data_IF_485625457448
#
_entry.id   IF_485625457448
#
_cell.length_a   1.000
_cell.length_b   1.000
_cell.length_c   1.000
_cell.angle_alpha   90.00
_cell.angle_beta   90.00
_cell.angle_gamma   90.00
#
_symmetry.space_group_name_H-M   'P 1'
#
loop_
_entity.id
_entity.type
_entity.pdbx_description
1 polymer ?
#
# COMPACT_ATOMS: atom_id res chain seq x y z
N UNK A 1 -25.67 14.45 -7.51
CA UNK A 1 -24.44 13.36 -6.78
C UNK A 1 -25.63 11.72 -6.21
N UNK A 2 -24.93 10.68 -6.90
CA UNK A 2 -25.75 9.57 -6.59
C UNK A 2 -25.88 9.16 -5.25
N UNK A 3 -26.83 8.61 -5.01
CA UNK A 3 -27.04 8.28 -3.30
C UNK A 3 -26.00 7.01 -2.92
N UNK A 4 -25.80 6.95 -1.63
CA UNK A 4 -25.26 5.28 -1.21
C UNK A 4 -26.04 4.49 -1.66
N UNK A 5 -27.77 4.78 -2.43
CA UNK A 5 -28.62 3.30 -2.29
C UNK A 5 -28.71 2.90 -3.53
N UNK A 6 -28.41 4.42 -4.45
CA UNK A 6 -28.28 4.12 -6.07
C UNK A 6 -27.06 3.59 -6.15
N UNK A 7 -26.23 3.74 -5.57
CA UNK A 7 -24.45 3.42 -5.69
C UNK A 7 -24.36 2.10 -5.40
N UNK A 8 -24.78 1.54 -4.27
CA UNK A 8 -25.34 0.12 -3.63
C UNK A 8 -25.86 -0.82 -4.41
N UNK A 9 -26.62 -0.36 -5.12
CA UNK A 9 -27.89 -0.74 -6.13
C UNK A 9 -27.06 -1.26 -7.38
N UNK A 10 -26.44 -0.42 -7.88
CA UNK A 10 -25.69 -0.75 -9.47
C UNK A 10 -24.44 -1.20 -9.00
N UNK A 11 -23.79 -1.36 -7.68
CA UNK A 11 -22.41 -2.17 -7.96
C UNK A 11 -23.16 -3.46 -7.46
N UNK A 12 -24.12 -4.06 -6.51
CA UNK A 12 -25.09 -5.22 -6.48
C UNK A 12 -25.42 -5.78 -7.84
N UNK A 13 -25.44 -5.02 -8.97
CA UNK A 13 -25.81 -5.26 -9.66
C UNK A 13 -24.37 -5.58 -11.03
N UNK A 14 -24.17 -4.62 -11.04
CA UNK A 14 -22.89 -4.44 -11.72
C UNK A 14 -21.74 -5.95 -11.34
N UNK A 15 -21.61 -5.84 -10.07
CA UNK A 15 -20.53 -7.16 -9.53
C UNK A 15 -21.05 -8.38 -9.53
N UNK A 16 -21.97 -9.19 -9.75
CA UNK A 16 -22.56 -10.43 -10.29
C UNK A 16 -22.21 -11.08 -11.56
N UNK A 17 -22.01 -12.31 -11.33
CA UNK A 17 -20.82 -12.69 -11.95
C UNK A 17 -22.00 -13.42 -13.83
N UNK A 18 -21.53 -11.94 -14.47
CA UNK A 18 -22.19 -12.34 -15.65
C UNK A 18 -21.63 -11.48 -16.56
N UNK A 19 -21.31 -10.14 -16.62
CA UNK A 19 -21.11 -9.41 -17.66
C UNK A 19 -19.36 -9.07 -17.68
N UNK A 20 -18.53 -9.16 -16.65
CA UNK A 20 -17.65 -9.54 -16.50
C UNK A 20 -16.64 -10.61 -17.00
N UNK A 21 -17.33 -11.83 -16.49
CA UNK A 21 -16.95 -13.43 -16.60
C UNK A 21 -17.14 -13.31 -18.35
N UNK A 22 -18.25 -12.97 -18.84
CA UNK A 22 -17.87 -13.12 -20.17
C UNK A 22 -17.00 -12.26 -21.33
N UNK A 23 -17.04 -11.18 -20.68
CA UNK A 23 -15.61 -10.02 -21.39
C UNK A 23 -14.47 -10.78 -21.11
N UNK A 24 -14.24 -11.38 -20.24
CA UNK A 24 -12.71 -11.79 -19.97
C UNK A 24 -12.55 -13.31 -20.64
N UNK A 25 -13.96 -14.10 -20.77
CA UNK A 25 -13.82 -15.09 -21.44
C UNK A 25 -13.56 -14.67 -22.78
N UNK A 26 -14.15 -14.01 -23.12
CA UNK A 26 -14.02 -13.51 -25.11
C UNK A 26 -13.01 -12.88 -25.44
N UNK A 27 -12.54 -11.98 -24.41
CA UNK A 27 -10.71 -11.53 -24.45
C UNK A 27 -9.50 -12.75 -24.12
N UNK A 28 -10.02 -13.45 -23.64
CA UNK A 28 -9.06 -15.14 -23.88
C UNK A 28 -9.04 -15.97 -24.70
N UNK A 29 -10.29 -15.92 -25.64
CA UNK A 29 -10.93 -16.70 -26.54
C UNK A 29 -9.85 -15.80 -27.87
N UNK A 30 -10.39 -14.51 -27.89
CA UNK A 30 -9.66 -13.85 -28.82
C UNK A 30 -7.81 -14.17 -29.03
N UNK A 31 -7.68 -13.68 -27.75
CA UNK A 31 -5.82 -13.92 -27.41
C UNK A 31 -5.60 -15.40 -28.04
N UNK A 32 -5.97 -16.30 -27.60
CA UNK A 32 -5.72 -17.85 -27.92
C UNK A 32 -5.90 -17.64 -29.53
N UNK A 33 -6.94 -17.53 -30.38
CA UNK A 33 -7.06 -17.40 -31.70
C UNK A 33 -5.99 -16.53 -32.62
N UNK A 34 -5.59 -15.73 -31.94
CA UNK A 34 -4.63 -14.62 -32.50
C UNK A 34 -3.34 -15.73 -32.28
N UNK A 35 -2.99 -16.29 -31.04
CA UNK A 35 -2.00 -16.81 -30.79
C UNK A 35 -1.58 -17.63 -31.58
N UNK A 36 -2.85 -18.81 -32.03
CA UNK A 36 -2.82 -20.16 -33.01
C UNK A 36 -3.11 -19.51 -34.57
N UNK A 37 -3.11 -18.57 -34.90
CA UNK A 37 -2.80 -17.61 -36.07
C UNK A 37 -3.92 -17.98 -37.08
N UNK A 38 -4.91 -18.23 -36.17
CA UNK A 38 -6.77 -18.01 -36.84
C UNK A 38 -7.04 -16.88 -37.09
N UNK A 39 -6.63 -15.45 -36.52
CA UNK A 39 -6.51 -14.28 -36.91
C UNK A 39 -6.18 -13.64 -37.85
N UNK A 40 -6.44 -12.80 -38.51
CA UNK A 40 -5.33 -12.45 -40.03
C UNK A 40 -3.96 -11.64 -39.40
N UNK A 41 -3.07 -11.40 -39.82
CA UNK A 41 -1.96 -11.07 -39.02
C UNK A 41 -2.19 -9.73 -38.79
N UNK A 42 -3.03 -8.29 -39.10
CA UNK A 42 -3.02 -7.51 -38.72
C UNK A 42 -4.58 -7.09 -37.82
N UNK A 43 -4.57 -8.34 -37.19
CA UNK A 43 -5.54 -8.17 -36.25
C UNK A 43 -5.09 -7.91 -34.84
N UNK A 44 -5.87 -6.50 -34.02
CA UNK A 44 -5.06 -5.98 -32.75
C UNK A 44 -5.21 -7.22 -31.40
N UNK A 45 -4.39 -6.58 -30.47
CA UNK A 45 -4.22 -7.91 -29.80
C UNK A 45 -5.25 -8.25 -29.17
N UNK A 46 -6.11 -7.24 -28.82
CA UNK A 46 -8.42 -7.60 -28.38
C UNK A 46 -8.71 -7.04 -29.40
N UNK A 47 -10.11 -7.43 -29.59
CA UNK A 47 -10.76 -6.97 -30.72
C UNK A 47 -11.49 -5.60 -29.71
N UNK A 48 -11.41 -4.97 -31.02
CA UNK A 48 -11.54 -3.44 -30.39
C UNK A 48 -13.17 -3.33 -29.45
N UNK A 49 -14.26 -3.88 -29.77
CA UNK A 49 -15.39 -3.73 -28.73
C UNK A 49 -14.93 -4.63 -27.84
N UNK A 50 -14.02 -5.69 -27.48
CA UNK A 50 -13.99 -6.27 -26.34
C UNK A 50 -12.78 -5.44 -25.44
N UNK A 51 -11.91 -4.51 -25.90
CA UNK A 51 -11.22 -3.80 -24.91
C UNK A 51 -11.94 -2.15 -24.82
N UNK A 52 -12.43 -1.82 -25.07
CA UNK A 52 -13.70 -0.66 -25.01
C UNK A 52 -15.23 -1.55 -24.18
N UNK A 53 -15.30 -2.58 -24.08
CA UNK A 53 -16.41 -3.24 -23.07
C UNK A 53 -15.52 -3.41 -21.68
N UNK A 54 -14.34 -3.57 -21.45
CA UNK A 54 -13.68 -3.79 -20.38
C UNK A 54 -13.01 -2.56 -19.94
N UNK A 55 -12.97 -1.54 -20.26
CA UNK A 55 -12.22 -0.51 -20.21
C UNK A 55 -13.79 0.35 -19.22
N UNK A 56 -14.57 0.50 -20.36
CA UNK A 56 -15.91 0.68 -19.67
C UNK A 56 -16.50 0.53 -18.48
N UNK A 57 -16.36 -1.27 -18.43
CA UNK A 57 -17.19 -1.71 -17.12
C UNK A 57 -15.65 -1.32 -16.00
N UNK A 58 -14.78 -1.61 -16.19
CA UNK A 58 -13.66 -1.09 -15.29
C UNK A 58 -13.88 0.19 -14.50
N UNK A 59 -13.74 0.88 -15.07
CA UNK A 59 -14.20 2.02 -15.04
C UNK A 59 -15.43 2.62 -14.06
N UNK A 60 -16.45 2.34 -14.93
CA UNK A 60 -17.75 2.21 -14.38
C UNK A 60 -17.91 1.67 -12.76
N UNK A 61 -17.36 0.54 -12.53
CA UNK A 61 -17.37 -0.35 -11.64
C UNK A 61 -15.83 0.34 -10.32
N UNK A 62 -14.92 1.22 -10.61
CA UNK A 62 -13.87 1.86 -10.15
C UNK A 62 -14.65 3.34 -9.39
N UNK A 63 -15.29 4.12 -10.46
CA UNK A 63 -16.24 4.80 -10.31
C UNK A 63 -17.15 4.95 -8.78
N UNK A 64 -17.78 3.91 -9.11
CA UNK A 64 -18.45 3.47 -8.22
C UNK A 64 -18.67 3.53 -6.57
N UNK A 65 -17.01 1.82 -7.02
CA UNK A 65 -16.54 1.74 -5.90
C UNK A 65 -15.93 3.00 -4.91
N UNK A 66 -15.48 4.04 -5.66
CA UNK A 66 -14.42 4.89 -4.77
C UNK A 66 -15.84 5.61 -3.98
N UNK A 67 -16.99 6.16 -4.74
CA UNK A 67 -18.11 7.25 -4.57
C UNK A 67 -18.87 6.34 -3.15
N UNK A 68 -18.94 4.89 -3.21
CA UNK A 68 -19.76 4.16 -1.89
C UNK A 68 -18.99 4.34 -1.16
N UNK A 69 -17.39 3.82 -1.13
CA UNK A 69 -16.47 4.28 -0.21
C UNK A 69 -16.07 5.61 0.69
N UNK A 70 -16.34 6.54 -0.10
CA UNK A 70 -16.35 7.93 0.52
C UNK A 70 -17.53 8.28 1.14
N UNK A 71 -18.61 7.68 0.80
CA UNK A 71 -19.40 8.05 1.49
C UNK A 71 -19.82 7.12 2.78
N UNK A 72 -19.93 5.98 2.58
CA UNK A 72 -20.31 4.85 3.89
C UNK A 72 -19.08 3.98 3.85
N UNK A 73 -17.55 4.54 3.75
CA UNK A 73 -16.53 3.50 4.24
C UNK A 73 -16.28 2.37 3.36
N UNK A 74 -15.06 1.68 3.59
CA UNK A 74 -14.70 0.49 3.03
C UNK A 74 -16.25 -0.82 3.47
N UNK A 75 -16.13 -1.51 2.46
CA UNK A 75 -17.59 -3.07 2.65
C UNK A 75 -17.00 -3.77 2.05
N UNK A 76 -17.64 -4.90 2.23
CA UNK A 76 -17.39 -6.16 1.15
C UNK A 76 -17.76 -6.15 0.01
N UNK A 77 -18.79 -4.97 -0.53
CA UNK A 77 -19.15 -4.69 -1.73
C UNK A 77 -18.13 -3.81 -2.83
N UNK A 78 -17.75 -2.54 -1.51
CA UNK A 78 -16.88 -1.87 -2.09
C UNK A 78 -15.58 -2.58 -2.88
N UNK A 79 -15.26 -3.77 -1.79
CA UNK A 79 -13.85 -4.30 -1.73
C UNK A 79 -14.09 -5.25 -3.37
N UNK A 80 -15.46 -5.90 -3.27
CA UNK A 80 -15.67 -6.66 -4.66
C UNK A 80 -15.76 -5.88 -5.89
N UNK A 81 -16.37 -4.16 -6.21
CA UNK A 81 -15.95 -3.54 -7.14
C UNK A 81 -14.57 -3.47 -7.38
N UNK A 82 -13.70 -3.42 -6.25
CA UNK A 82 -12.63 -2.95 -6.57
C UNK A 82 -11.72 -4.31 -7.48
N UNK A 83 -12.19 -5.46 -6.99
CA UNK A 83 -11.54 -6.67 -7.00
C UNK A 83 -12.10 -7.25 -8.76
N UNK A 84 -13.78 -7.04 -9.28
CA UNK A 84 -13.54 -6.58 -10.70
C UNK A 84 -12.91 -5.54 -11.41
N UNK A 85 -13.08 -4.25 -11.10
CA UNK A 85 -12.34 -2.95 -11.81
C UNK A 85 -11.25 -3.70 -11.87
N UNK A 86 -10.01 -4.18 -10.78
CA UNK A 86 -8.96 -4.43 -11.12
C UNK A 86 -8.65 -5.60 -12.20
N UNK A 87 -9.77 -6.43 -12.17
CA UNK A 87 -9.48 -8.05 -13.20
C UNK A 87 -9.57 -7.42 -14.53
N UNK A 88 -10.42 -6.19 -14.94
CA UNK A 88 -10.68 -5.58 -16.10
C UNK A 88 -9.88 -5.19 -17.07
N UNK A 89 -9.26 -3.89 -15.85
CA UNK A 89 -8.09 -3.23 -16.35
C UNK A 89 -6.54 -4.72 -16.65
N UNK A 90 -6.36 -5.55 -15.73
CA UNK A 90 -5.56 -6.56 -15.42
C UNK A 90 -5.84 -7.13 -17.06
N UNK A 91 -6.94 -7.58 -17.44
CA UNK A 91 -7.07 -8.60 -18.34
C UNK A 91 -6.82 -7.53 -20.30
N UNK A 92 -6.69 -6.24 -19.70
CA UNK A 92 -5.93 -5.17 -20.64
C UNK A 92 -4.05 -5.04 -20.73
N UNK A 93 -4.61 -4.66 -19.78
CA UNK A 93 -2.69 -5.12 -19.88
C UNK A 93 -2.10 -6.60 -20.15
N UNK A 94 -2.50 -7.24 -19.66
CA UNK A 94 -1.81 -8.91 -20.61
C UNK A 94 -2.17 -9.18 -21.43
N UNK A 95 -3.20 -8.75 -22.19
CA UNK A 95 -3.90 -9.37 -23.62
C UNK A 95 -4.25 -8.16 -24.68
N UNK A 96 -3.70 -7.02 -24.00
CA UNK A 96 -4.39 -5.49 -25.06
C UNK A 96 -2.47 -5.64 -25.73
N UNK A 97 -2.57 -4.40 -26.16
CA UNK A 97 -1.40 -4.30 -27.14
C UNK A 97 -0.15 -3.87 -26.01
N UNK A 98 0.93 -4.64 -25.98
CA UNK A 98 1.96 -4.27 -25.18
C UNK A 98 2.50 -2.83 -25.72
N UNK A 99 2.43 -2.43 -26.83
CA UNK A 99 2.85 -1.09 -26.84
C UNK A 99 1.61 0.37 -26.72
N UNK A 100 0.49 -0.07 -26.21
CA UNK A 100 -0.39 0.70 -25.71
C UNK A 100 0.35 1.84 -25.11
N UNK A 101 0.42 3.57 -25.17
CA UNK A 101 1.03 4.02 -24.49
C UNK A 101 -0.17 3.91 -23.08
N UNK A 102 -1.33 3.56 -23.03
CA UNK A 102 -2.16 3.68 -21.94
C UNK A 102 -1.72 2.20 -20.60
N UNK A 103 -0.95 1.23 -21.41
CA UNK A 103 -0.50 0.19 -20.75
C UNK A 103 -0.08 0.51 -19.34
N UNK A 104 0.88 1.31 -19.15
CA UNK A 104 1.28 1.73 -18.10
C UNK A 104 0.14 2.52 -16.69
N UNK A 105 -0.54 3.00 -17.63
CA UNK A 105 -1.87 4.00 -16.69
C UNK A 105 -3.06 2.60 -16.30
N UNK A 106 -3.31 1.56 -17.03
CA UNK A 106 -4.35 0.65 -17.13
C UNK A 106 -3.04 -0.34 -15.50
N UNK A 107 -2.23 -0.46 -15.82
CA UNK A 107 -1.23 -1.26 -14.64
C UNK A 107 -1.40 -0.58 -13.29
N UNK A 108 -1.39 0.41 -13.61
CA UNK A 108 -1.15 1.55 -12.24
C UNK A 108 -2.73 1.50 -11.23
N UNK A 109 -3.84 1.26 -12.66
CA UNK A 109 -5.32 1.31 -11.89
C UNK A 109 -5.51 -0.13 -11.28
N UNK A 110 -5.40 -1.14 -12.12
CA UNK A 110 -5.00 -2.86 -11.95
C UNK A 110 -4.74 -2.76 -10.36
N UNK A 111 -3.39 -2.65 -9.92
CA UNK A 111 -2.64 -2.34 -9.16
C UNK A 111 -3.36 -1.97 -7.38
N UNK A 112 -3.80 -0.63 -8.13
CA UNK A 112 -4.20 0.65 -7.19
C UNK A 112 -5.87 0.24 -6.05
N UNK A 113 -6.99 -0.61 -7.64
CA UNK A 113 -7.33 -1.51 -6.79
C UNK A 113 -7.72 -2.61 -6.37
N UNK A 114 -6.49 -3.35 -6.93
CA UNK A 114 -6.06 -4.79 -6.19
C UNK A 114 -6.01 -4.54 -4.70
N UNK A 115 -4.91 -3.40 -4.32
CA UNK A 115 -4.87 -2.96 -3.03
C UNK A 115 -5.86 -2.53 -2.50
N UNK A 116 -6.83 -1.81 -2.88
CA UNK A 116 -8.27 -1.72 -2.08
C UNK A 116 -9.23 -2.81 -2.02
N UNK A 117 -9.16 -3.66 -2.65
CA UNK A 117 -9.97 -4.36 -2.67
C UNK A 117 -9.19 -5.90 -1.46
N UNK A 118 -8.20 -5.30 -0.99
CA UNK A 118 -7.59 -6.31 0.21
C UNK A 118 -6.65 -7.03 -0.38
N UNK A 119 -6.18 -7.36 -1.97
CA UNK A 119 -5.24 -8.38 -2.37
C UNK A 119 -4.03 -7.44 -2.47
N UNK A 120 -3.75 -7.32 -1.77
CA UNK A 120 -2.51 -6.52 -2.06
C UNK A 120 -0.86 -7.55 -2.50
N UNK A 121 -1.17 -8.60 -1.93
CA UNK A 121 0.07 -9.67 -2.80
C UNK A 121 -0.19 -9.66 -4.48
N UNK A 122 -1.18 -9.47 -4.63
CA UNK A 122 -1.61 -9.26 -6.31
C UNK A 122 -1.36 -8.09 -6.96
N UNK A 123 -1.68 -7.20 -6.32
CA UNK A 123 -1.09 -5.58 -6.35
C UNK A 123 0.55 -5.76 -6.68
N UNK A 124 0.87 -5.94 -6.12
CA UNK A 124 2.48 -5.87 -5.60
C UNK A 124 3.14 -6.97 -6.55
N UNK A 125 2.19 -8.16 -7.21
CA UNK A 125 2.67 -9.40 -8.54
C UNK A 125 2.78 -8.40 -9.87
N UNK A 126 1.97 -7.24 -9.98
CA UNK A 126 1.60 -6.94 -11.01
C UNK A 126 2.85 -5.90 -11.35
N UNK A 127 3.45 -5.57 -10.64
CA UNK A 127 4.76 -4.22 -10.90
C UNK A 127 6.23 -5.24 -10.93
N UNK A 128 5.72 -6.48 -10.44
CA UNK A 128 7.46 -7.39 -10.37
C UNK A 128 7.07 -8.01 -11.97
N UNK A 129 5.91 -7.77 -13.03
CA UNK A 129 6.63 -8.23 -14.12
C UNK A 129 7.31 -7.51 -15.11
N UNK A 130 8.41 -8.21 -15.50
CA UNK A 130 9.49 -6.99 -15.69
C UNK A 130 9.00 -6.87 -17.65
N UNK A 131 8.55 -5.42 -17.24
CA UNK A 131 7.97 -4.92 -18.68
C UNK A 131 8.50 -3.41 -18.28
N UNK A 132 8.97 -2.74 -19.41
CA UNK A 132 9.17 -1.52 -19.51
C UNK A 132 7.73 -0.75 -19.96
N UNK A 133 7.04 0.21 -19.36
CA UNK A 133 5.87 0.92 -19.74
C UNK A 133 5.89 2.16 -20.00
N UNK A 134 5.40 2.07 -21.59
CA UNK A 134 5.85 3.89 -22.28
C UNK A 134 5.00 4.78 -21.54
N UNK A 135 5.30 5.87 -21.19
CA UNK A 135 4.70 7.38 -21.00
C UNK A 135 3.91 7.06 -19.78
N UNK A 136 4.83 6.45 -18.47
CA UNK A 136 4.93 6.65 -16.92
C UNK A 136 4.45 8.21 -16.45
N UNK A 137 3.66 8.57 -15.97
CA UNK A 137 3.65 9.79 -15.41
C UNK A 137 4.02 10.05 -13.83
N UNK A 138 5.03 10.78 -13.37
CA UNK A 138 6.04 11.12 -12.05
C UNK A 138 4.59 10.86 -11.01
N UNK A 139 3.04 11.10 -11.00
CA UNK A 139 2.09 10.59 -10.16
C UNK A 139 1.95 8.77 -10.27
N UNK A 140 1.58 8.37 -11.29
CA UNK A 140 2.12 6.96 -11.47
C UNK A 140 3.26 6.09 -10.71
N UNK A 141 4.11 6.68 -11.21
CA UNK A 141 5.55 6.01 -10.36
C UNK A 141 5.78 6.51 -8.88
N UNK A 142 5.28 7.32 -8.61
CA UNK A 142 5.12 7.74 -6.83
C UNK A 142 4.31 6.92 -6.38
N UNK A 143 2.83 6.32 -7.08
CA UNK A 143 1.93 5.73 -6.36
C UNK A 143 2.25 4.21 -6.62
N UNK A 144 3.49 3.65 -7.72
CA UNK A 144 3.57 2.77 -7.85
C UNK A 144 4.55 2.33 -6.99
N UNK A 145 5.84 3.05 -6.42
CA UNK A 145 6.62 3.38 -4.92
C UNK A 145 5.62 2.58 -3.53
N UNK A 146 4.31 3.66 -3.29
CA UNK A 146 3.55 3.55 -2.54
C UNK A 146 3.08 2.17 -2.29
N UNK A 147 2.58 1.89 -3.18
CA UNK A 147 1.94 0.26 -3.41
C UNK A 147 2.92 -0.96 -3.19
N UNK A 148 4.18 -0.51 -3.62
CA UNK A 148 5.18 -1.66 -3.35
C UNK A 148 5.88 -1.58 -2.27
N UNK A 149 5.14 -0.23 -1.14
CA UNK A 149 6.24 -0.21 0.22
C UNK A 149 7.52 0.04 -0.19
N UNK A 150 8.33 0.36 -0.78
CA UNK A 150 9.22 0.97 -0.89
C UNK A 150 9.45 2.59 -0.95
N UNK A 151 9.56 2.88 0.38
CA UNK A 151 9.06 4.50 1.03
C UNK A 151 10.52 4.88 0.84
N UNK A 152 11.81 4.13 0.93
CA UNK A 152 13.26 4.69 0.51
C UNK A 152 12.98 5.44 -1.13
N UNK A 153 12.26 4.50 -2.21
CA UNK A 153 12.46 4.83 -2.86
C UNK A 153 11.60 6.06 -3.93
N UNK A 154 9.95 5.78 -3.01
CA UNK A 154 9.46 6.88 -2.66
C UNK A 154 10.11 8.14 -2.55
N UNK A 155 10.79 8.33 -1.13
CA UNK A 155 10.79 9.58 -1.09
C UNK A 155 12.36 9.78 -1.97
N UNK A 156 12.99 9.39 -2.41
CA UNK A 156 14.03 9.89 -3.44
C UNK A 156 13.49 9.90 -4.94
N UNK A 157 12.31 9.49 -5.28
CA UNK A 157 12.02 9.85 -6.35
C UNK A 157 10.95 11.43 -6.07
N UNK A 158 10.63 11.53 -4.79
CA UNK A 158 9.38 12.58 -4.53
C UNK A 158 10.71 13.06 -4.28
N UNK A 159 11.72 13.42 -3.41
CA UNK A 159 12.53 14.29 -3.57
C UNK A 159 13.57 15.10 -4.83
N UNK A 160 13.58 13.77 -5.45
CA UNK A 160 14.57 14.52 -7.10
C UNK A 160 13.22 14.94 -7.91
N UNK A 161 12.09 14.84 -7.96
CA UNK A 161 11.32 15.42 -8.62
C UNK A 161 10.91 17.06 -7.93
N UNK A 162 10.63 17.33 -7.29
CA UNK A 162 10.60 18.86 -6.19
C UNK A 162 11.86 19.20 -6.52
N UNK A 163 13.18 18.57 -6.36
CA UNK A 163 14.20 19.68 -6.05
C UNK A 163 14.82 20.18 -7.55
N UNK A 164 15.26 18.77 -8.51
CA UNK A 164 16.19 18.79 -9.24
C UNK A 164 15.16 18.57 -10.36
N UNK A 165 14.01 18.92 -10.54
CA UNK A 165 13.55 18.96 -11.99
C UNK A 165 12.98 20.20 -12.08
N UNK A 166 12.76 20.29 -13.60
CA UNK A 166 12.24 21.87 -13.77
C UNK A 166 10.76 22.06 -13.17
N UNK A 167 9.90 21.33 -12.84
CA UNK A 167 9.29 21.49 -11.97
C UNK A 167 8.33 22.36 -10.37
N UNK A 168 9.89 23.16 -10.06
CA UNK A 168 9.78 24.26 -9.05
C UNK A 168 8.45 24.84 -9.54
N UNK A 169 7.98 25.79 -8.36
CA UNK A 169 7.04 26.85 -8.69
C UNK A 169 7.98 28.22 -9.47
N UNK A 170 9.02 27.90 -9.32
CA UNK A 170 9.36 29.24 -10.04
C UNK A 170 9.59 28.96 -11.25
N UNK A 171 9.69 27.55 -12.21
CA UNK A 171 10.27 27.61 -13.05
C UNK A 171 8.55 26.94 -14.01
N UNK A 172 7.87 26.94 -13.02
CA UNK A 172 6.37 26.46 -13.42
C UNK A 172 5.90 28.34 -13.36
N UNK A 173 6.04 29.04 -13.07
CA UNK A 173 5.09 30.47 -12.92
C UNK A 173 6.54 30.88 -14.12
N UNK A 174 7.57 30.79 -14.86
CA UNK A 174 8.61 31.24 -15.60
C UNK A 174 7.72 30.67 -17.01
N UNK A 175 7.19 29.44 -17.10
CA UNK A 175 6.65 28.58 -18.53
C UNK A 175 5.43 29.41 -18.40
N UNK A 176 4.91 29.70 -17.35
CA UNK A 176 3.07 30.35 -17.98
C UNK A 176 3.36 31.93 -17.98
N UNK A 177 4.65 32.45 -18.01
CA UNK A 177 4.51 33.98 -17.90
C UNK A 177 5.68 33.53 -19.32
N UNK A 178 5.81 32.95 -20.47
CA UNK A 178 6.74 32.93 -21.63
C UNK A 178 6.08 33.16 -23.21
N UNK A 179 4.27 32.78 -22.66
CA UNK A 179 3.35 32.83 -23.87
C UNK A 179 3.59 31.99 -25.00
N UNK A 180 4.51 30.31 -24.64
CA UNK A 180 4.63 29.53 -25.55
C UNK A 180 4.52 28.26 -25.21
N UNK A 181 4.24 28.32 -23.65
CA UNK A 181 4.13 27.27 -23.16
C UNK A 181 2.89 26.30 -23.43
N UNK A 182 3.17 25.11 -23.72
CA UNK A 182 1.66 24.29 -24.01
C UNK A 182 0.85 24.42 -22.19
N UNK A 183 -0.44 24.43 -22.58
CA UNK A 183 -0.49 24.46 -21.21
C UNK A 183 -0.93 23.36 -20.65
N UNK A 184 -1.67 22.06 -21.47
CA UNK A 184 -1.72 20.70 -21.09
C UNK A 184 -0.31 20.29 -20.35
N UNK A 185 0.72 20.20 -20.72
CA UNK A 185 2.08 20.34 -20.14
C UNK A 185 2.24 21.00 -19.09
N UNK A 186 2.40 22.16 -18.85
CA UNK A 186 2.14 22.55 -17.70
C UNK A 186 1.16 22.49 -16.47
N UNK A 187 -0.53 22.04 -16.68
CA UNK A 187 -1.28 21.81 -15.91
C UNK A 187 -1.08 19.80 -15.70
N UNK A 188 0.25 19.32 -16.47
CA UNK A 188 0.35 17.70 -16.41
C UNK A 188 1.03 18.34 -14.93
N UNK A 189 1.98 18.86 -15.40
CA UNK A 189 3.23 18.99 -14.17
C UNK A 189 3.08 19.72 -13.34
N UNK A 190 2.22 20.64 -13.04
CA UNK A 190 1.41 20.95 -11.85
C UNK A 190 0.72 20.01 -10.51
N UNK A 191 0.04 19.19 -11.72
CA UNK A 191 -0.73 17.85 -10.78
C UNK A 191 0.03 16.99 -10.31
N UNK A 192 1.38 16.11 -11.24
CA UNK A 192 1.82 15.76 -10.85
C UNK A 192 3.06 15.92 -9.59
N UNK A 193 3.56 17.15 -9.76
CA UNK A 193 3.75 18.05 -8.60
C UNK A 193 2.96 18.08 -7.30
N UNK A 194 1.56 18.35 -7.52
CA UNK A 194 0.44 18.34 -6.26
C UNK A 194 0.74 17.06 -5.59
N UNK A 195 0.39 16.02 -6.54
CA UNK A 195 -0.03 14.13 -5.99
C UNK A 195 1.91 14.25 -5.16
N UNK A 196 2.77 14.42 -5.92
CA UNK A 196 4.08 14.16 -5.49
C UNK A 196 4.39 14.81 -3.79
N UNK A 197 4.15 16.29 -3.66
CA UNK A 197 4.10 16.92 -2.64
C UNK A 197 2.86 16.10 -1.33
N UNK A 198 2.21 15.68 -1.93
CA UNK A 198 1.23 15.19 -1.02
C UNK A 198 1.44 13.55 -0.30
N UNK A 199 2.13 12.71 -1.91
CA UNK A 199 2.78 11.67 -1.21
C UNK A 199 4.24 12.17 -0.13
N UNK A 200 4.93 12.99 -0.48
CA UNK A 200 6.11 13.55 0.47
C UNK A 200 5.60 13.96 2.12
N UNK A 201 3.86 14.59 2.18
CA UNK A 201 3.70 14.64 3.36
C UNK A 201 2.58 13.45 4.08
N UNK A 202 2.57 12.54 3.49
CA UNK A 202 1.94 11.08 3.82
C UNK A 202 3.16 10.42 3.97
N UNK A 203 4.22 10.48 3.76
CA UNK A 203 5.67 9.52 4.16
C UNK A 203 5.75 9.95 5.74
N UNK A 204 6.23 11.25 5.49
CA UNK A 204 6.15 12.11 6.93
C UNK A 204 5.13 11.31 8.15
N UNK A 205 3.95 11.80 7.73
CA UNK A 205 2.94 10.95 8.73
C UNK A 205 3.07 9.91 8.87
N UNK A 206 3.68 8.86 7.75
CA UNK A 206 3.46 7.20 8.43
C UNK A 206 4.78 7.21 9.00
N UNK A 207 5.87 8.30 8.93
CA UNK A 207 7.31 8.18 9.69
C UNK A 207 6.76 8.46 11.29
N UNK A 208 6.01 9.69 11.29
CA UNK A 208 5.79 10.49 12.16
C UNK A 208 5.12 9.97 13.83
N UNK A 209 3.63 9.61 12.42
CA UNK A 209 2.70 9.71 13.07
C UNK A 209 1.76 11.18 13.36
N UNK A 210 2.26 12.06 12.45
CA UNK A 210 1.71 13.31 12.56
C UNK A 210 0.46 13.76 12.17
N UNK A 211 -0.77 13.94 12.38
CA UNK A 211 -2.37 13.75 11.52
C UNK A 211 -2.18 14.74 10.95
N UNK A 212 -1.25 16.22 11.46
CA UNK A 212 -1.82 17.39 10.41
C UNK A 212 -1.06 16.94 8.85
N UNK A 213 0.25 16.44 9.15
CA UNK A 213 0.82 15.82 7.84
C UNK A 213 -0.13 14.70 7.10
N UNK A 214 -0.86 13.90 7.67
CA UNK A 214 -2.12 13.53 6.98
C UNK A 214 -2.78 13.88 5.95
N UNK A 215 -4.09 14.90 6.82
CA UNK A 215 -4.84 15.68 6.51
C UNK A 215 -3.99 16.89 5.35
N UNK A 216 -2.75 17.35 5.75
CA UNK A 216 -2.56 18.26 4.55
C UNK A 216 -1.85 17.33 3.36
N UNK A 217 -1.97 16.09 3.29
CA UNK A 217 -1.47 15.85 2.11
C UNK A 217 -2.75 14.91 1.35
N UNK A 218 -4.17 14.90 2.25
CA UNK A 218 -5.54 14.54 1.93
C UNK A 218 -6.01 15.70 0.90
N UNK A 219 -5.76 16.47 1.44
CA UNK A 219 -6.24 18.15 1.21
C UNK A 219 -5.41 18.45 -0.16
N UNK A 220 -4.40 17.94 -0.43
CA UNK A 220 -3.21 18.86 -1.40
C UNK A 220 -4.04 17.41 -2.53
N UNK A 221 -4.21 16.33 -2.49
CA UNK A 221 -4.71 14.90 -3.28
C UNK A 221 -6.43 15.62 -3.14
N UNK A 222 -6.87 16.41 -2.93
CA UNK A 222 -8.57 16.53 -2.93
C UNK A 222 -8.19 17.84 -4.25
N UNK A 223 -7.41 19.07 -3.96
CA UNK A 223 -7.41 20.13 -5.11
C UNK A 223 -6.60 19.76 -6.28
N UNK A 224 -6.03 18.23 -6.50
CA UNK A 224 -5.37 17.84 -7.37
C UNK A 224 -6.56 17.26 -8.13
N UNK A 225 -7.43 16.50 -7.53
CA UNK A 225 -8.81 15.85 -8.07
C UNK A 225 -9.51 17.05 -9.15
N UNK A 226 -10.00 18.00 -8.24
CA UNK A 226 -10.47 19.45 -8.55
C UNK A 226 -9.93 19.87 -9.81
N UNK A 227 -8.63 20.19 -9.64
CA UNK A 227 -7.67 20.56 -10.55
C UNK A 227 -7.88 19.80 -11.96
N UNK A 228 -7.90 18.58 -12.17
CA UNK A 228 -7.92 17.85 -12.97
C UNK A 228 -9.18 17.96 -13.73
N UNK A 229 -10.62 17.69 -12.88
CA UNK A 229 -11.67 17.96 -12.93
C UNK A 229 -11.82 19.16 -13.75
N UNK A 230 -11.65 20.23 -13.69
CA UNK A 230 -11.97 21.31 -14.34
C UNK A 230 -10.81 21.97 -16.02
N UNK A 231 -9.81 21.09 -15.45
CA UNK A 231 -8.82 21.03 -16.84
C UNK A 231 -8.82 19.90 -17.76
N UNK A 232 -9.97 18.97 -17.17
CA UNK A 232 -10.61 17.76 -18.13
C UNK A 232 -9.35 16.71 -17.86
N UNK A 233 -8.63 17.04 -17.32
CA UNK A 233 -7.18 15.75 -17.52
C UNK A 233 -7.12 14.14 -16.93
N UNK A 234 -8.16 13.61 -17.70
CA UNK A 234 -8.88 12.03 -17.45
C UNK A 234 -8.21 11.39 -16.48
N UNK A 235 -6.66 11.08 -17.08
CA UNK A 235 -6.05 10.05 -16.32
C UNK A 235 -5.50 10.70 -15.17
N UNK A 236 -5.06 11.99 -14.94
CA UNK A 236 -4.35 12.34 -13.62
C UNK A 236 -5.50 12.64 -12.86
N UNK A 237 -6.80 12.58 -12.89
CA UNK A 237 -8.18 12.55 -12.79
C UNK A 237 -8.25 11.55 -11.68
N UNK A 238 -7.90 10.20 -12.33
CA UNK A 238 -8.18 8.87 -11.52
C UNK A 238 -6.84 8.55 -10.69
N UNK A 239 -5.89 8.66 -11.44
CA UNK A 239 -4.48 8.67 -10.65
C UNK A 239 -4.92 9.13 -9.04
N UNK A 240 -4.81 10.97 -8.95
CA UNK A 240 -4.86 11.67 -7.73
C UNK A 240 -6.28 11.13 -6.96
N UNK A 241 -7.08 10.72 -7.52
CA UNK A 241 -8.43 10.48 -6.59
C UNK A 241 -8.12 8.64 -6.21
N UNK A 242 -7.46 7.79 -6.89
CA UNK A 242 -6.81 6.67 -6.53
C UNK A 242 -5.49 6.58 -5.04
N UNK A 243 -5.18 7.34 -5.74
CA UNK A 243 -3.98 8.12 -4.84
C UNK A 243 -4.54 8.28 -2.95
N UNK A 244 -5.70 9.51 -3.15
CA UNK A 244 -6.63 9.25 -1.98
C UNK A 244 -6.85 8.52 -1.68
N UNK A 245 -7.80 7.62 -1.83
CA UNK A 245 -8.24 6.25 -1.52
C UNK A 245 -7.03 5.53 -0.87
N UNK A 246 -5.94 5.47 -1.32
CA UNK A 246 -4.54 4.90 -1.15
C UNK A 246 -4.60 5.14 0.13
N UNK A 247 -3.67 6.37 0.27
CA UNK A 247 -3.52 7.44 1.50
C UNK A 247 -4.33 6.88 2.73
N UNK A 248 -5.89 7.03 2.66
CA UNK A 248 -6.22 7.12 3.64
C UNK A 248 -6.61 5.32 4.27
N UNK A 249 -6.98 4.40 3.00
CA UNK A 249 -6.49 2.92 3.24
C UNK A 249 -5.32 2.65 4.33
N UNK A 250 -4.30 3.13 3.89
CA UNK A 250 -2.91 3.22 4.45
C UNK A 250 -3.39 3.37 5.64
N UNK A 251 -3.42 4.89 6.17
CA UNK A 251 -3.79 5.47 6.90
C UNK A 251 -4.32 4.37 8.00
N UNK A 252 -5.60 4.18 7.71
CA UNK A 252 -6.35 3.45 8.78
C UNK A 252 -5.94 2.15 9.46
N UNK A 253 -5.19 1.32 8.51
CA UNK A 253 -4.20 0.48 8.68
C UNK A 253 -2.82 0.18 9.29
N UNK A 254 -2.42 1.59 9.36
CA UNK A 254 -1.26 1.66 9.99
C UNK A 254 -0.83 1.75 11.41
N UNK A 255 0.60 1.33 11.88
CA UNK A 255 0.71 1.05 12.96
C UNK A 255 0.78 2.47 14.05
N UNK A 256 0.20 3.95 13.26
CA UNK A 256 0.07 4.72 14.65
C UNK A 256 -1.67 4.57 14.69
N UNK A 257 -2.52 3.83 14.00
CA UNK A 257 -3.87 3.84 14.36
C UNK A 257 -4.27 2.64 14.85
N UNK A 258 -3.48 1.68 14.47
CA UNK A 258 -4.02 0.09 15.40
C UNK A 258 -3.02 -0.57 16.17
N UNK A 259 -1.50 -0.03 16.44
CA UNK A 259 -0.90 -0.39 17.63
C UNK A 259 -1.28 0.23 18.92
N UNK A 260 -1.60 -0.37 19.78
CA UNK A 260 -2.63 0.16 21.00
C UNK A 260 -1.82 1.42 21.63
N UNK A 261 -2.91 2.40 22.09
CA UNK A 261 -1.91 4.01 22.38
C UNK A 261 -1.96 3.69 23.82
N UNK A 262 -2.90 2.91 24.30
CA UNK A 262 -2.94 2.97 25.68
C UNK A 262 -1.68 2.35 26.43
N UNK A 263 -1.40 2.54 27.09
CA UNK A 263 -0.05 1.62 27.76
C UNK A 263 -0.38 0.49 28.77
N UNK A 264 0.08 -0.50 28.95
CA UNK A 264 -0.34 -1.95 29.58
C UNK A 264 -0.03 -1.63 31.12
N UNK A 265 -0.86 -1.96 31.96
CA UNK A 265 -0.14 -1.71 33.32
C UNK A 265 1.07 -1.44 33.98
N UNK A 266 1.41 -0.63 34.60
CA UNK A 266 2.81 -0.25 35.21
C UNK A 266 4.17 0.38 33.89
N UNK A 267 3.33 0.61 32.76
CA UNK A 267 4.41 1.31 31.61
C UNK A 267 3.84 2.63 31.57
N UNK A 268 3.42 3.25 32.33
CA UNK A 268 2.69 4.86 31.37
C UNK A 268 3.82 5.51 30.87
N UNK A 269 4.97 5.62 31.65
CA UNK A 269 6.15 6.53 31.58
C UNK A 269 6.56 5.66 30.29
N UNK A 270 6.75 4.64 29.97
CA UNK A 270 8.08 3.92 28.90
C UNK A 270 7.03 3.62 27.74
N UNK A 271 5.70 3.33 27.84
CA UNK A 271 4.93 3.05 26.83
C UNK A 271 5.48 3.58 25.51
N UNK A 272 4.56 5.11 25.70
CA UNK A 272 4.69 6.08 24.71
C UNK A 272 6.16 6.39 23.91
N UNK A 273 6.86 6.54 24.13
CA UNK A 273 8.67 6.33 23.52
C UNK A 273 8.87 5.12 23.30
N UNK A 274 8.87 4.18 24.02
CA UNK A 274 9.00 2.83 23.15
C UNK A 274 8.16 2.10 21.73
N UNK A 275 6.80 2.86 22.17
CA UNK A 275 6.08 2.52 20.84
C UNK A 275 6.02 3.53 19.45
N UNK A 276 6.59 5.09 19.80
CA UNK A 276 7.21 5.69 18.85
C UNK A 276 8.55 4.96 18.16
N UNK A 277 9.79 4.63 19.25
CA UNK A 277 10.72 4.08 18.75
C UNK A 277 10.60 2.62 18.46
N UNK A 278 9.57 1.90 18.06
CA UNK A 278 9.15 0.81 17.81
C UNK A 278 8.92 0.42 16.53
N UNK A 279 7.47 1.75 16.17
CA UNK A 279 6.93 1.78 14.46
C UNK A 279 8.21 2.28 13.76
N UNK A 280 9.13 3.50 14.13
CA UNK A 280 10.40 3.83 13.52
C UNK A 280 11.06 2.62 13.01
N UNK A 281 11.31 1.55 14.18
CA UNK A 281 12.01 0.65 13.44
C UNK A 281 11.50 -0.12 12.94
N UNK A 282 10.34 -0.37 12.93
CA UNK A 282 9.66 -1.27 11.33
C UNK A 282 9.65 -0.30 10.35
N UNK A 283 9.48 0.91 10.24
CA UNK A 283 9.42 2.04 9.03
C UNK A 283 10.89 2.43 8.39
N UNK A 284 12.13 2.35 9.25
CA UNK A 284 12.94 2.03 8.96
C UNK A 284 13.66 1.05 8.09
N UNK A 285 12.74 -0.28 7.69
CA UNK A 285 13.07 -1.32 7.49
C UNK A 285 13.31 -1.25 6.05
N UNK A 286 14.33 -1.71 5.17
CA UNK A 286 14.58 -2.16 3.39
C UNK A 286 13.06 -2.42 2.95
N UNK A 287 12.17 -2.85 3.28
CA UNK A 287 10.77 -2.44 2.93
C UNK A 287 10.04 -2.51 4.15
N UNK A 288 9.60 -1.07 4.06
CA UNK A 288 9.16 -0.57 5.23
C UNK A 288 7.90 -1.28 6.08
N UNK A 289 7.51 -1.54 6.88
CA UNK A 289 6.43 -2.08 7.70
C UNK A 289 5.98 -1.34 8.22
N UNK A 290 4.49 -0.38 8.02
CA UNK A 290 3.84 0.48 8.28
C UNK A 290 2.94 0.01 8.79
N UNK A 291 1.85 -1.02 8.33
CA UNK A 291 0.02 -1.43 8.69
C UNK A 291 0.61 -2.91 9.47
N UNK A 292 -1.02 -2.64 10.23
CA UNK A 292 -1.37 -4.40 10.61
C UNK A 292 -2.02 -4.41 9.93
N UNK A 293 -1.65 -6.41 9.63
CA UNK A 293 -3.63 -6.96 9.12
C UNK A 293 -4.29 -7.23 10.18
N UNK A 294 -5.74 -7.38 9.89
CA UNK A 294 -6.64 -7.95 10.73
C UNK A 294 -6.54 -8.60 12.27
N UNK A 295 -5.83 -9.62 11.55
CA UNK A 295 -5.40 -11.36 12.68
C UNK A 295 -4.31 -10.34 13.79
N UNK A 296 -3.29 -9.52 13.21
CA UNK A 296 -2.21 -8.63 14.20
C UNK A 296 -2.88 -7.76 14.38
N UNK A 297 -4.05 -7.21 14.14
CA UNK A 297 -4.55 -5.80 14.93
C UNK A 297 -5.26 -6.43 16.38
N UNK A 298 -5.74 -7.79 16.26
CA UNK A 298 -6.85 -8.20 17.35
C UNK A 298 -5.77 -8.91 18.43
N UNK A 299 -4.69 -9.08 17.51
CA UNK A 299 -3.65 -9.99 19.03
C UNK A 299 -2.87 -8.86 19.47
N UNK A 300 -2.70 -7.40 19.06
CA UNK A 300 -2.20 -6.28 19.34
C UNK A 300 -3.49 -6.06 20.18
N UNK A 301 -4.24 -5.75 20.56
CA UNK A 301 -5.08 -5.11 21.25
C UNK A 301 -5.27 -6.64 22.74
N UNK A 302 -5.24 -7.63 22.25
CA UNK A 302 -5.11 -8.32 23.65
C UNK A 302 -3.77 -8.35 24.67
N UNK A 303 -2.78 -8.39 23.14
CA UNK A 303 -1.44 -8.29 24.70
C UNK A 303 -1.26 -7.02 25.33
N UNK A 304 -2.35 -5.89 25.29
CA UNK A 304 -2.35 -4.68 26.73
C UNK A 304 -2.24 -5.85 27.58
N UNK A 305 -2.98 -6.69 28.03
CA UNK A 305 -3.02 -7.85 28.99
C UNK A 305 -1.95 -8.35 29.40
N UNK A 306 -0.87 -8.15 29.71
CA UNK A 306 0.32 -9.00 29.95
C UNK A 306 0.06 -10.01 30.95
N UNK A 307 -1.00 -10.61 31.34
CA UNK A 307 -1.46 -11.24 32.26
C UNK A 307 -2.46 -12.64 31.55
N UNK A 308 -3.03 -11.69 30.05
CA UNK A 308 -3.29 -13.14 29.21
C UNK A 308 -2.71 -13.85 28.50
N UNK A 309 -3.05 -14.93 28.76
CA UNK A 309 -2.50 -16.51 28.12
C UNK A 309 -3.53 -16.17 26.52
N UNK A 310 -2.52 -16.05 25.55
CA UNK A 310 -2.66 -15.66 24.17
C UNK A 310 -2.11 -16.77 23.32
N UNK A 311 -3.19 -18.00 22.56
CA UNK A 311 -2.33 -18.60 21.77
C UNK A 311 -2.80 -17.61 20.54
N UNK A 312 -1.75 -17.73 19.65
CA UNK A 312 -2.14 -17.01 18.41
C UNK A 312 -2.08 -18.93 17.02
N UNK A 313 -3.06 -18.58 16.22
CA UNK A 313 -3.19 -19.81 15.44
C UNK A 313 -3.24 -19.31 14.21
N UNK A 314 -2.16 -18.87 13.33
CA UNK A 314 -2.16 -18.30 11.75
C UNK A 314 -1.46 -19.42 10.60
N UNK A 315 -2.09 -19.00 9.31
CA UNK A 315 -1.06 -19.18 8.13
C UNK A 315 0.41 -19.17 8.18
N UNK A 316 0.89 -19.41 7.47
CA UNK A 316 2.39 -19.49 7.20
C UNK A 316 2.34 -18.19 6.17
N UNK A 317 3.40 -17.70 7.11
CA UNK A 317 3.56 -16.07 5.85
C UNK A 317 2.28 -15.18 6.80
N UNK A 318 1.73 -15.45 7.36
CA UNK A 318 0.90 -14.31 8.46
C UNK A 318 1.34 -13.30 9.47
N UNK A 319 2.20 -13.10 8.96
CA UNK A 319 3.02 -12.25 10.38
C UNK A 319 3.05 -12.81 11.36
N UNK A 320 2.86 -14.15 12.01
CA UNK A 320 3.09 -14.36 13.44
C UNK A 320 4.18 -13.81 14.24
N UNK A 321 5.62 -13.84 13.27
CA UNK A 321 6.77 -12.59 14.39
C UNK A 321 6.51 -11.45 14.42
N UNK A 322 5.64 -10.54 13.92
CA UNK A 322 4.85 -9.45 14.24
C UNK A 322 4.14 -9.34 15.57
N UNK A 323 3.36 -10.14 15.39
CA UNK A 323 2.69 -10.34 16.79
C UNK A 323 3.43 -10.70 18.16
N UNK A 324 4.64 -11.23 17.82
CA UNK A 324 5.46 -11.98 18.97
C UNK A 324 6.11 -10.47 19.50
N UNK A 325 6.76 -9.63 18.01
CA UNK A 325 7.33 -7.97 18.60
C UNK A 325 6.23 -7.08 19.33
N UNK A 326 4.98 -7.32 18.97
CA UNK A 326 4.08 -6.47 19.83
C UNK A 326 3.93 -6.99 21.17
N UNK A 327 3.82 -7.83 21.81
CA UNK A 327 3.61 -8.70 22.66
C UNK A 327 4.94 -8.36 23.79
N UNK A 328 6.25 -8.75 23.07
CA UNK A 328 7.25 -8.20 23.46
C UNK A 328 7.62 -6.72 23.96
N UNK A 329 7.13 -5.94 22.92
CA UNK A 329 6.90 -4.43 23.22
C UNK A 329 6.47 -4.23 24.57
N UNK A 330 4.84 -4.20 24.48
CA UNK A 330 3.93 -4.78 26.24
C UNK A 330 4.63 -5.19 27.03
N UNK A 331 5.36 -6.20 27.10
CA UNK A 331 6.20 -6.78 28.16
C UNK A 331 7.60 -6.42 28.72
N UNK A 332 8.00 -5.40 28.11
CA UNK A 332 9.17 -4.86 27.77
C UNK A 332 9.28 -3.34 27.92
N UNK A 333 8.02 -2.72 27.81
CA UNK A 333 7.28 -1.57 28.43
C UNK A 333 6.91 -1.48 29.97
N UNK A 334 6.66 -2.84 30.37
CA UNK A 334 6.22 -2.70 31.93
C UNK A 334 7.31 -2.97 32.53
N UNK A 335 8.70 -3.09 32.12
CA UNK A 335 10.29 -3.42 32.61
C UNK A 335 10.52 -4.88 33.27
N UNK A 336 9.43 -5.78 32.02
CA UNK A 336 9.62 -7.00 32.19
C UNK A 336 10.61 -7.79 31.22
N UNK A 337 10.92 -9.21 31.42
CA UNK A 337 12.08 -9.56 30.13
C UNK A 337 10.75 -10.87 29.24
N UNK A 338 11.60 -10.76 28.47
CA UNK A 338 11.18 -11.91 27.58
C UNK A 338 11.57 -12.76 27.23
N UNK A 339 11.08 -14.20 27.18
CA UNK A 339 11.60 -15.61 27.14
C UNK A 339 11.04 -16.26 25.33
N UNK A 340 11.45 -16.24 24.43
CA UNK A 340 11.31 -17.53 23.68
C UNK A 340 12.15 -18.38 23.28
N UNK A 341 10.93 -19.14 23.13
CA UNK A 341 11.63 -20.87 23.02
C UNK A 341 11.04 -21.35 21.52
N UNK A 342 12.12 -22.15 20.70
CA UNK A 342 11.78 -21.90 19.55
C UNK A 342 12.52 -23.88 19.38
N UNK A 343 11.55 -24.54 18.92
CA UNK A 343 11.54 -26.22 18.86
C UNK A 343 13.16 -26.58 17.86
N UNK A 344 13.52 -25.44 16.97
CA UNK A 344 14.68 -25.69 16.65
C UNK A 344 15.74 -24.35 16.26
N UNK A 345 16.93 -24.97 16.51
CA UNK A 345 18.06 -23.91 16.66
C UNK A 345 18.12 -22.83 15.86
N UNK A 346 17.54 -23.50 14.01
CA UNK A 346 17.73 -22.39 12.96
C UNK A 346 16.24 -21.53 13.25
N UNK A 347 15.48 -21.41 13.95
CA UNK A 347 14.27 -20.74 14.43
C UNK A 347 14.84 -19.77 15.00
N UNK A 348 15.67 -20.38 16.01
CA UNK A 348 16.09 -19.02 17.23
C UNK A 348 17.15 -18.44 16.83
N UNK A 349 17.87 -18.68 15.85
CA UNK A 349 18.86 -17.32 15.22
C UNK A 349 18.20 -16.80 14.42
N UNK A 350 16.95 -16.91 13.49
CA UNK A 350 16.00 -16.22 12.64
C UNK A 350 15.63 -15.29 13.86
N UNK A 351 14.68 -15.96 14.77
CA UNK A 351 14.64 -15.05 15.93
C UNK A 351 14.79 -13.87 16.17
N UNK A 352 16.17 -14.20 16.75
CA UNK A 352 17.46 -13.73 17.48
C UNK A 352 17.74 -12.24 16.63
N UNK A 353 17.78 -12.87 14.90
CA UNK A 353 18.06 -11.62 14.08
C UNK A 353 17.09 -10.67 13.91
N UNK A 354 15.77 -11.14 14.02
CA UNK A 354 14.87 -10.56 13.45
C UNK A 354 14.48 -9.62 14.87
N UNK A 355 14.15 -9.86 16.21
CA UNK A 355 13.98 -9.33 17.53
C UNK A 355 15.35 -8.25 17.44
N UNK A 356 16.72 -8.66 17.43
CA UNK A 356 17.70 -7.84 17.32
C UNK A 356 17.58 -6.37 16.37
N UNK A 357 16.85 -6.79 15.22
CA UNK A 357 16.29 -6.03 14.44
C UNK A 357 15.48 -4.56 14.91
N UNK A 358 14.39 -5.16 15.29
CA UNK A 358 13.39 -4.68 16.15
C UNK A 358 13.78 -4.06 17.27
N UNK A 359 14.41 -4.82 18.11
CA UNK A 359 14.37 -3.73 19.56
C UNK A 359 16.01 -3.43 20.34
N UNK A 360 16.84 -3.75 19.13
CA UNK A 360 18.23 -2.78 19.44
C UNK A 360 18.03 -1.29 19.36
N UNK A 361 17.45 -1.26 18.36
CA UNK A 361 17.30 0.50 18.34
C UNK A 361 15.96 1.13 19.16
N UNK A 362 15.46 0.32 20.10
CA UNK A 362 14.85 0.53 21.51
C UNK A 362 15.94 0.53 22.78
N UNK A 363 16.62 0.57 22.33
CA UNK A 363 17.84 -0.03 24.02
C UNK A 363 17.95 -1.48 24.13
N UNK A 364 17.27 -2.58 23.76
CA UNK A 364 16.84 -3.84 24.53
C UNK A 364 18.74 -4.88 24.25
N UNK A 365 18.88 -5.12 24.77
CA UNK A 365 19.48 -6.68 24.64
C UNK A 365 19.09 -7.80 24.29
N UNK A 366 19.41 -8.51 22.76
CA UNK A 366 19.05 -9.76 22.30
C UNK A 366 19.71 -10.63 22.41
N UNK A 367 19.73 -11.81 23.25
CA UNK A 367 20.71 -13.41 22.77
C UNK A 367 19.67 -14.49 22.78
N UNK A 368 20.84 -15.15 21.83
CA UNK A 368 20.46 -16.43 22.01
C UNK A 368 20.94 -17.67 22.81
N UNK A 369 20.50 -18.55 23.49
CA UNK A 369 21.19 -19.65 24.46
C UNK A 369 20.67 -20.61 23.48
N UNK A 370 21.73 -21.67 22.62
CA UNK A 370 21.67 -23.05 22.76
C UNK A 370 22.07 -24.08 23.84
N UNK A 371 20.93 -25.12 23.92
CA UNK A 371 21.52 -25.81 25.83
C UNK A 371 21.77 -27.01 24.84
N UNK A 372 22.62 -27.12 24.63
CA UNK A 372 22.75 -29.19 25.07
C UNK A 372 23.75 -29.41 26.06
N UNK A 373 25.02 -28.82 26.53
CA UNK A 373 26.32 -28.91 26.87
C UNK A 373 26.62 -28.39 28.42
N UNK A 374 25.54 -27.47 29.19
CA UNK A 374 25.70 -26.79 30.05
C UNK A 374 25.51 -24.98 29.68
N UNK A 375 25.56 -24.10 30.35
CA UNK A 375 25.11 -22.99 30.12
C UNK A 375 27.21 -22.75 30.58
N UNK A 376 27.49 -21.83 29.65
CA UNK A 376 28.48 -21.00 29.69
C UNK A 376 28.32 -19.92 30.25
N UNK A 377 29.79 -19.30 31.27
CA UNK A 377 29.74 -18.12 32.10
C UNK A 377 29.18 -16.88 31.00
N UNK A 378 29.53 -17.10 29.84
CA UNK A 378 28.84 -15.85 28.59
C UNK A 378 27.38 -15.90 28.42
N UNK A 379 26.99 -17.11 28.56
CA UNK A 379 25.33 -17.40 28.59
C UNK A 379 24.86 -17.05 29.66
N UNK A 380 25.33 -17.42 31.16
CA UNK A 380 24.78 -16.82 32.48
C UNK A 380 24.76 -15.31 32.54
N UNK A 381 25.73 -14.67 31.75
CA UNK A 381 25.69 -13.13 32.12
C UNK A 381 24.28 -12.34 30.94
N UNK A 382 23.85 -13.04 29.92
CA UNK A 382 23.46 -12.85 29.15
C UNK A 382 22.22 -13.36 29.85
N UNK A 383 21.66 -14.52 30.58
CA UNK A 383 20.81 -14.25 31.91
C UNK A 383 20.23 -13.29 32.37
N UNK A 384 21.47 -12.52 33.05
CA UNK A 384 21.17 -11.97 34.05
C UNK A 384 21.49 -9.97 32.94
N UNK A 385 21.62 -10.04 32.31
CA UNK A 385 22.08 -8.75 31.31
C UNK A 385 21.14 -8.59 30.19
N UNK A 386 20.72 -9.23 29.51
CA UNK A 386 19.86 -9.11 28.55
C UNK A 386 18.16 -8.93 28.94
N UNK A 387 17.41 -8.37 28.01
CA UNK A 387 15.68 -8.42 28.04
C UNK A 387 15.17 -9.74 27.25
N UNK A 388 15.78 -9.62 26.19
CA UNK A 388 14.97 -10.46 24.99
C UNK A 388 16.72 -11.91 25.16
#
# INVERSE_FOLDING_TARGET
>A
METTEELSTFLTAATVDGILGRLLYRGAAWSLMRKNGVLPQNAPPLGATIETDLAEHGFALLRGAMALRAQAGASELTGKAFERAANAFEALVRNGDPESPDRGFRRTIAAAAYHLAGFSAVAFSIFNEIEEDLNVSPGEIAIRHLILRDLDQLRGFVRDWLNYGAHGDEQIAAALQGGDADVDEVLSTILNTTICRALAFFDFALETGEVESFEAARGLLTTAVGLADNAENVPLWWISNLCRHLIDDLWQHSLHQNLPTEPPEGAEERYPDLRRLFISSLYARKTSEVELWPSQREAAQRSTDVTDDLVVALPTSAGKTRVAEIAALMTLSSARRVLIVTPLRALSAQTERTFRKTFAPLGFGVSSLYGASGLSAGDEDALRTREI
#
